data_IF_529050355693
#
_entry.id   IF_529050355693
#
_cell.length_a   1.000
_cell.length_b   1.000
_cell.length_c   1.000
_cell.angle_alpha   90.00
_cell.angle_beta   90.00
_cell.angle_gamma   90.00
#
_symmetry.space_group_name_H-M   'P 1'
#
loop_
_entity.id
_entity.type
_entity.pdbx_description
1 polymer ?
#
# COMPACT_ATOMS: atom_id res chain seq x y z
N UNK A 1 2.07 8.86 -6.20
CA UNK A 1 0.24 8.19 -5.88
C UNK A 1 0.16 7.43 -7.31
N UNK A 2 -0.43 6.24 -6.47
CA UNK A 2 -0.99 5.38 -7.92
C UNK A 2 -1.82 5.83 -9.05
N UNK A 3 -2.16 7.04 -8.58
CA UNK A 3 -2.95 7.67 -9.67
C UNK A 3 -2.34 8.73 -10.47
N UNK A 4 -0.92 9.06 -10.00
CA UNK A 4 -0.39 10.33 -10.87
C UNK A 4 0.64 8.96 -11.52
N UNK A 5 0.93 8.77 -10.77
CA UNK A 5 2.45 7.54 -11.35
C UNK A 5 2.07 6.23 -11.67
N UNK A 6 1.56 6.12 -12.30
CA UNK A 6 0.72 4.00 -11.77
C UNK A 6 1.67 3.24 -12.24
N UNK A 7 1.52 1.69 -11.54
CA UNK A 7 2.63 0.71 -11.79
C UNK A 7 2.63 0.36 -13.04
N UNK A 8 3.31 0.06 -13.85
CA UNK A 8 3.15 -0.32 -15.28
C UNK A 8 3.15 -2.16 -15.64
N UNK A 9 3.40 -2.45 -14.34
CA UNK A 9 3.36 -4.23 -14.63
C UNK A 9 2.16 -4.64 -14.42
N UNK A 10 1.71 -5.92 -15.06
CA UNK A 10 0.12 -6.47 -15.77
C UNK A 10 -0.28 -6.84 -13.94
N UNK A 11 0.74 -7.14 -13.35
CA UNK A 11 0.71 -7.97 -12.07
C UNK A 11 0.76 -6.92 -10.65
N UNK A 12 -0.20 -5.95 -9.94
CA UNK A 12 0.03 -4.84 -8.82
C UNK A 12 -0.88 -5.41 -7.99
N UNK A 13 -0.69 -5.27 -6.45
CA UNK A 13 -1.05 -5.03 -5.62
C UNK A 13 -1.08 -3.32 -5.01
N UNK A 14 -1.84 -2.57 -4.85
CA UNK A 14 -1.82 -1.21 -4.52
C UNK A 14 -2.59 -1.31 -2.54
N UNK A 15 -1.16 -0.94 -1.44
CA UNK A 15 -1.96 -0.54 -0.22
C UNK A 15 -1.64 0.48 0.15
N UNK A 16 -2.87 1.35 0.71
CA UNK A 16 -3.13 2.56 1.43
C UNK A 16 -3.82 2.83 1.87
N UNK A 17 -3.65 3.13 3.49
CA UNK A 17 -4.66 3.79 4.03
C UNK A 17 -5.62 4.67 3.90
N UNK A 18 -5.77 5.58 2.50
CA UNK A 18 -6.71 6.71 2.01
C UNK A 18 -7.02 7.51 2.79
N UNK A 19 -6.68 8.18 3.96
CA UNK A 19 -7.03 9.32 5.20
C UNK A 19 -6.47 10.37 4.28
N UNK A 20 -6.53 11.46 5.10
CA UNK A 20 -6.46 12.63 4.49
C UNK A 20 -5.24 13.15 4.47
N UNK A 21 -3.73 12.26 5.04
CA UNK A 21 -3.20 12.91 5.19
C UNK A 21 -1.94 12.43 3.78
N UNK A 22 -2.90 11.57 2.96
CA UNK A 22 -2.16 10.73 1.49
C UNK A 22 -2.96 10.78 0.45
N UNK A 23 -2.49 11.07 -0.78
CA UNK A 23 -1.31 11.60 -0.68
C UNK A 23 -1.38 13.43 -0.83
N UNK A 24 -0.44 13.48 0.05
CA UNK A 24 -0.18 15.00 0.41
C UNK A 24 1.50 15.66 -0.43
N UNK A 25 1.87 14.89 -1.10
CA UNK A 25 3.25 15.50 -1.99
C UNK A 25 3.99 16.28 -1.03
N UNK A 26 3.85 16.47 0.22
CA UNK A 26 4.18 17.98 1.20
C UNK A 26 5.35 16.91 1.74
N UNK A 27 6.58 18.06 2.10
CA UNK A 27 7.59 17.41 2.63
C UNK A 27 7.32 17.47 3.93
N UNK A 28 6.77 17.85 4.72
CA UNK A 28 6.11 17.65 5.92
C UNK A 28 4.30 17.62 6.20
N UNK A 29 4.36 16.41 6.78
CA UNK A 29 2.71 16.26 7.02
C UNK A 29 2.35 17.18 7.48
N UNK A 30 1.28 18.37 6.92
CA UNK A 30 0.40 19.13 7.67
C UNK A 30 -0.28 18.43 9.09
N UNK A 31 -0.52 17.73 9.09
CA UNK A 31 -1.11 17.21 10.43
C UNK A 31 -0.04 16.89 11.93
N UNK A 32 1.58 16.53 11.13
CA UNK A 32 2.62 16.22 12.02
C UNK A 32 2.92 15.13 12.78
N UNK A 33 1.34 14.21 12.60
CA UNK A 33 1.92 12.93 12.91
C UNK A 33 1.74 11.80 12.27
N UNK A 34 2.13 12.17 10.56
CA UNK A 34 2.66 11.01 9.75
C UNK A 34 1.62 9.77 9.60
N UNK A 35 0.29 9.62 9.93
CA UNK A 35 -0.15 8.49 10.03
C UNK A 35 -0.57 7.83 9.02
N UNK A 36 -0.25 7.94 7.53
CA UNK A 36 -0.26 7.90 6.29
C UNK A 36 1.22 6.61 6.42
N UNK A 37 2.09 7.17 6.97
CA UNK A 37 3.35 6.30 7.08
C UNK A 37 3.07 4.87 8.09
N UNK A 38 2.63 5.74 9.36
CA UNK A 38 2.97 5.02 10.36
C UNK A 38 1.48 3.73 11.34
N UNK A 39 1.19 4.16 10.22
CA UNK A 39 -0.48 3.04 10.64
C UNK A 39 -1.15 2.22 9.75
N UNK A 40 0.18 2.29 8.71
CA UNK A 40 -0.04 1.14 7.82
C UNK A 40 0.62 0.08 8.11
N UNK A 41 0.09 -0.91 8.61
CA UNK A 41 0.09 -2.66 9.45
C UNK A 41 0.58 -3.08 8.63
N UNK A 42 2.14 -4.26 9.03
CA UNK A 42 2.23 -5.20 8.26
C UNK A 42 1.18 -6.18 7.73
N UNK A 43 0.05 -6.20 8.40
CA UNK A 43 -1.15 -7.00 7.59
C UNK A 43 -1.52 -6.83 6.65
N UNK A 44 -1.93 -5.64 6.50
CA UNK A 44 -2.66 -5.10 5.18
C UNK A 44 -1.56 -5.53 3.80
N UNK A 45 -0.64 -5.43 4.14
CA UNK A 45 1.07 -6.30 3.24
C UNK A 45 1.23 -7.27 3.25
N UNK A 46 0.52 -8.26 4.18
CA UNK A 46 0.97 -9.65 3.77
C UNK A 46 -0.08 -10.02 3.15
N UNK A 47 -1.67 -9.61 3.59
CA UNK A 47 -2.76 -9.73 2.96
C UNK A 47 -2.73 -9.38 1.45
N UNK A 48 -1.85 -8.13 0.72
CA UNK A 48 -1.63 -8.09 -0.62
C UNK A 48 -1.04 -9.05 -1.11
N UNK A 49 0.13 -9.11 -0.70
CA UNK A 49 1.31 -10.36 -1.10
C UNK A 49 0.36 -11.92 -1.52
N UNK A 50 0.06 -12.36 -0.16
CA UNK A 50 -1.15 -13.41 -0.66
C UNK A 50 -2.30 -13.24 -1.90
N UNK A 51 -2.74 -12.08 -2.33
CA UNK A 51 -3.62 -12.48 -3.38
C UNK A 51 -2.22 -11.79 -4.58
N UNK A 52 -1.24 -11.59 -4.78
CA UNK A 52 -0.11 -11.34 -5.93
C UNK A 52 0.61 -13.00 -5.99
N UNK A 53 0.68 -13.31 -5.32
CA UNK A 53 0.84 -14.64 -4.88
C UNK A 53 -0.20 -15.55 -5.32
N UNK A 54 -0.17 -16.11 -6.81
CA UNK A 54 -1.69 -17.44 -6.79
C UNK A 54 -1.69 -18.40 -5.30
N UNK A 55 -2.23 -18.70 -5.34
CA UNK A 55 -2.78 -20.00 -4.23
C UNK A 55 -1.70 -21.03 -3.91
N UNK A 56 -1.37 -20.88 -2.77
CA UNK A 56 0.64 -21.69 -2.53
C UNK A 56 -0.58 -23.24 -2.66
N UNK A 57 -0.41 -23.61 -3.77
CA UNK A 57 -0.27 -25.17 -3.74
C UNK A 57 0.52 -25.87 -2.73
N UNK A 58 0.38 -26.47 -1.77
CA UNK A 58 0.98 -27.35 -1.04
C UNK A 58 0.93 -28.88 -1.70
N UNK A 59 2.48 -29.27 -2.44
CA UNK A 59 2.66 -29.99 -3.10
C UNK A 59 2.86 -30.91 -1.49
N UNK A 60 1.99 -31.74 -1.55
CA UNK A 60 2.37 -33.07 -0.48
C UNK A 60 3.07 -33.87 -1.06
#
# INVERSE_FOLDING_TARGET
SPGFTPPLAEHVEIVRLGIECSPCFDRTCRFGHYNCLRQLMPQAVNEALQRLQGTVVEVK
#
